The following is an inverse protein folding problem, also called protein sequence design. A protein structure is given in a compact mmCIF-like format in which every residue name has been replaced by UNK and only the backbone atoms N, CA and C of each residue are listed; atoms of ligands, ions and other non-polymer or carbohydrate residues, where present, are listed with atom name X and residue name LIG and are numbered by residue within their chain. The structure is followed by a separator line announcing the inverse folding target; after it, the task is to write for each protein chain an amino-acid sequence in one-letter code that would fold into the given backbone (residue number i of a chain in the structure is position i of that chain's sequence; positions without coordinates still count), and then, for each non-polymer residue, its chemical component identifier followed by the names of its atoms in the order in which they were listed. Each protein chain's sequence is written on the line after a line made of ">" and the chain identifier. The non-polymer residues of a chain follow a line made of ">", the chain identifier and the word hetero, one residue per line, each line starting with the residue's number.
data_IF_409494826814
#
_entry.id   IF_409494826814
#
_cell.length_a   1.000
_cell.length_b   1.000
_cell.length_c   1.000
_cell.angle_alpha   90.00
_cell.angle_beta   90.00
_cell.angle_gamma   90.00
#
_symmetry.space_group_name_H-M   'P 1'
#
loop_
_entity.id
_entity.type
_entity.pdbx_description
1 polymer ?
#
# COMPACT_ATOMS: atom_id res chain seq x y z
N UNK A 1 -16.54 12.95 62.04
CA UNK A 1 -17.41 12.41 60.75
C UNK A 1 -16.56 13.16 59.75
N UNK A 2 -16.29 12.31 58.99
CA UNK A 2 -16.05 11.83 57.66
C UNK A 2 -15.70 10.95 56.48
N UNK A 3 -16.90 11.17 56.21
CA UNK A 3 -17.39 9.93 55.21
C UNK A 3 -16.27 10.03 54.13
N UNK A 4 -15.49 9.06 53.99
CA UNK A 4 -14.93 8.90 52.47
C UNK A 4 -15.99 8.77 51.04
N UNK A 5 -15.62 9.86 50.64
CA UNK A 5 -16.57 9.66 48.99
C UNK A 5 -15.84 9.11 48.21
N UNK A 6 -16.03 7.90 47.94
CA UNK A 6 -15.48 6.89 46.64
C UNK A 6 -16.10 7.65 45.62
N UNK A 7 -15.11 8.07 45.33
CA UNK A 7 -14.97 8.44 43.63
C UNK A 7 -15.29 7.38 42.62
N UNK A 8 -16.67 7.65 41.95
CA UNK A 8 -17.22 6.73 41.17
C UNK A 8 -16.67 7.07 39.73
N UNK A 9 -16.24 6.45 39.34
CA UNK A 9 -15.68 5.71 37.78
C UNK A 9 -16.87 6.33 36.76
N UNK A 10 -16.73 6.99 35.54
CA UNK A 10 -17.87 7.72 35.13
C UNK A 10 -18.27 6.13 34.30
N UNK A 11 -19.93 5.80 34.24
CA UNK A 11 -20.52 4.84 33.94
C UNK A 11 -20.20 4.68 32.58
N UNK A 12 -19.07 4.36 31.91
CA UNK A 12 -18.82 3.74 30.32
C UNK A 12 -20.43 3.39 29.20
N UNK A 13 -20.03 4.78 28.65
CA UNK A 13 -21.74 4.63 27.88
C UNK A 13 -21.77 3.13 26.98
N UNK A 14 -23.23 2.95 26.85
CA UNK A 14 -23.34 1.48 26.78
C UNK A 14 -23.29 1.57 25.00
N UNK A 15 -22.93 2.05 24.34
CA UNK A 15 -23.04 2.25 22.72
C UNK A 15 -21.36 1.70 22.50
N UNK A 16 -21.32 0.37 22.07
CA UNK A 16 -20.50 -0.14 21.66
C UNK A 16 -19.16 0.91 20.86
N UNK A 17 -17.88 1.34 20.48
CA UNK A 17 -17.09 1.87 19.41
C UNK A 17 -17.39 0.73 18.38
N UNK A 18 -17.28 1.27 17.20
CA UNK A 18 -17.57 0.27 15.84
C UNK A 18 -16.20 0.16 15.40
N UNK A 19 -15.29 -0.56 15.38
CA UNK A 19 -13.85 -0.67 14.92
C UNK A 19 -14.45 -0.59 13.45
N UNK A 20 -14.29 0.61 12.34
CA UNK A 20 -14.96 0.37 11.27
C UNK A 20 -13.89 -0.22 10.80
N UNK A 21 -12.58 -0.16 10.75
CA UNK A 21 -11.40 -0.88 10.17
C UNK A 21 -11.40 -2.43 9.76
N UNK A 22 -12.17 -2.92 10.75
CA UNK A 22 -12.76 -4.14 10.65
C UNK A 22 -13.75 -4.85 9.56
N UNK A 23 -14.53 -3.94 9.13
CA UNK A 23 -15.34 -3.83 8.56
C UNK A 23 -14.88 -4.84 7.26
N UNK A 24 -15.96 -5.92 6.64
CA UNK A 24 -15.56 -6.61 5.70
C UNK A 24 -14.90 -5.83 4.44
N UNK A 25 -15.69 -4.64 3.83
CA UNK A 25 -15.47 -3.82 2.97
C UNK A 25 -14.13 -3.14 3.00
N UNK A 26 -13.95 -2.20 4.44
CA UNK A 26 -12.57 -1.70 4.87
C UNK A 26 -11.26 -2.59 4.67
N UNK A 27 -11.79 -3.75 4.70
CA UNK A 27 -10.53 -4.83 5.15
C UNK A 27 -10.58 -5.21 3.63
N UNK A 28 -10.92 -5.57 2.69
CA UNK A 28 -10.79 -5.66 1.29
C UNK A 28 -10.39 -4.70 0.38
N UNK A 29 -10.75 -3.74 0.87
CA UNK A 29 -10.38 -2.21 0.25
C UNK A 29 -8.93 -2.07 0.74
N UNK A 30 -8.57 -2.59 1.66
CA UNK A 30 -7.17 -2.11 2.23
C UNK A 30 -6.47 -3.12 1.64
N UNK A 31 -6.67 -4.50 1.64
CA UNK A 31 -6.03 -5.87 0.95
C UNK A 31 -5.73 -5.77 -0.39
N UNK A 32 -6.66 -4.67 -1.48
CA UNK A 32 -7.04 -4.68 -2.79
C UNK A 32 -5.40 -3.48 -3.10
N UNK A 33 -5.13 -2.81 -2.02
CA UNK A 33 -3.93 -1.65 -2.42
C UNK A 33 -2.78 -2.53 -1.45
N UNK A 34 -2.51 -3.31 -0.82
CA UNK A 34 -1.15 -4.11 -0.42
C UNK A 34 -0.91 -4.52 -1.05
N UNK A 35 0.39 -4.25 -1.19
CA UNK A 35 1.48 -5.15 -1.81
C UNK A 35 1.20 -6.78 -1.46
N UNK A 36 0.68 -7.57 -2.17
CA UNK A 36 0.86 -9.23 -2.40
C UNK A 36 1.30 -10.18 -1.89
N UNK A 37 3.22 -10.05 -3.08
CA UNK A 37 4.38 -10.29 -2.71
C UNK A 37 4.97 -9.40 -3.96
N UNK A 38 6.53 -9.96 -3.36
CA UNK A 38 7.05 -9.11 -4.55
C UNK A 38 7.46 -9.71 -6.00
N UNK A 39 7.28 -8.93 -7.22
CA UNK A 39 7.50 -9.34 -8.62
C UNK A 39 8.43 -10.48 -8.68
N UNK A 40 7.79 -11.76 -8.52
CA UNK A 40 9.31 -12.80 -8.94
C UNK A 40 9.45 -12.96 -10.69
N UNK A 41 10.31 -12.40 -11.02
CA UNK A 41 10.60 -12.56 -12.27
C UNK A 41 12.21 -13.16 -12.53
N UNK A 42 11.94 -13.86 -13.37
CA UNK A 42 12.92 -14.72 -14.19
C UNK A 42 13.47 -13.48 -14.72
N UNK A 43 14.43 -13.29 -14.62
CA UNK A 43 15.04 -12.22 -15.82
C UNK A 43 15.86 -13.01 -16.55
N UNK A 44 15.35 -12.49 -17.97
CA UNK A 44 16.36 -13.17 -19.03
C UNK A 44 17.74 -13.05 -19.35
N UNK A 45 18.35 -11.78 -18.72
CA UNK A 45 19.88 -11.40 -19.88
C UNK A 45 20.48 -11.36 -18.00
N UNK A 46 21.83 -11.87 -18.39
CA UNK A 46 23.33 -11.52 -17.96
C UNK A 46 24.40 -10.67 -18.58
N UNK A 47 23.95 -10.17 -19.63
CA UNK A 47 24.67 -9.65 -20.47
C UNK A 47 25.71 -8.24 -20.29
N UNK A 48 26.81 -8.25 -20.01
CA UNK A 48 27.81 -7.13 -19.31
C UNK A 48 28.93 -6.82 -20.84
N UNK A 49 27.90 -6.90 -21.39
CA UNK A 49 28.95 -6.05 -22.76
C UNK A 49 27.90 -5.01 -23.45
N UNK A 50 28.91 -4.19 -23.92
CA UNK A 50 28.60 -2.85 -24.79
C UNK A 50 27.82 -2.53 -25.53
N UNK A 51 28.26 -3.77 -26.43
CA UNK A 51 27.32 -3.87 -27.91
C UNK A 51 25.79 -4.79 -27.25
N UNK A 52 25.79 -4.66 -26.48
CA UNK A 52 24.31 -5.55 -26.01
C UNK A 52 23.89 -5.06 -24.51
N UNK A 53 23.45 -3.75 -24.43
CA UNK A 53 22.72 -3.28 -23.31
C UNK A 53 21.52 -3.72 -23.57
N UNK A 54 20.59 -4.76 -22.15
CA UNK A 54 19.26 -4.95 -23.03
C UNK A 54 18.38 -3.39 -22.27
N UNK A 55 17.98 -3.35 -23.16
CA UNK A 55 17.10 -2.04 -23.11
C UNK A 55 15.59 -2.42 -21.98
N UNK A 56 15.36 -3.72 -21.12
CA UNK A 56 14.81 -4.30 -20.11
C UNK A 56 15.37 -3.87 -18.95
N UNK A 57 13.88 -3.74 -18.49
CA UNK A 57 14.03 -2.81 -16.72
C UNK A 57 14.69 -4.34 -16.16
N UNK A 58 15.69 -3.95 -14.99
CA UNK A 58 16.33 -5.24 -14.39
C UNK A 58 15.50 -5.05 -13.32
N UNK A 59 15.72 -6.64 -12.41
CA UNK A 59 15.18 -6.82 -10.84
C UNK A 59 15.31 -5.32 -10.11
N UNK A 60 16.56 -4.67 -9.98
CA UNK A 60 16.36 -3.96 -8.98
C UNK A 60 15.15 -2.68 -9.26
N UNK A 61 15.33 -2.47 -10.76
CA UNK A 61 14.11 -1.31 -11.06
C UNK A 61 13.14 -1.61 -10.59
N UNK A 62 12.40 -2.86 -10.73
CA UNK A 62 11.33 -2.79 -10.69
C UNK A 62 10.80 -3.22 -9.26
N UNK A 63 11.63 -3.75 -8.61
CA UNK A 63 11.27 -3.69 -7.18
C UNK A 63 11.15 -2.36 -6.77
N UNK A 64 12.63 -1.63 -6.73
CA UNK A 64 12.09 -0.03 -6.90
C UNK A 64 10.89 0.76 -6.95
N UNK A 65 10.42 0.28 -8.16
CA UNK A 65 9.14 0.97 -8.59
C UNK A 65 8.17 0.51 -7.97
N UNK A 66 8.19 -1.36 -7.65
CA UNK A 66 7.29 -1.49 -6.55
C UNK A 66 6.65 -1.01 -5.30
N UNK A 67 7.86 -0.89 -4.59
CA UNK A 67 8.32 -0.62 -3.13
C UNK A 67 7.78 1.11 -3.70
N UNK A 68 8.13 1.97 -4.40
CA UNK A 68 7.28 3.28 -4.79
C UNK A 68 5.92 3.19 -4.77
N UNK A 69 5.45 2.24 -5.36
CA UNK A 69 4.08 2.05 -6.15
C UNK A 69 2.92 1.80 -4.77
N UNK A 70 3.71 0.95 -3.98
CA UNK A 70 2.94 0.57 -2.83
C UNK A 70 3.41 1.35 -1.23
N UNK A 71 4.18 2.57 -1.66
CA UNK A 71 4.44 3.22 -0.45
C UNK A 71 3.29 3.55 0.48
N UNK A 72 1.83 3.73 0.20
CA UNK A 72 0.83 3.61 0.84
C UNK A 72 -0.29 3.06 0.33
N UNK A 73 -0.84 2.19 0.81
CA UNK A 73 -1.67 1.28 0.63
C UNK A 73 -3.53 2.70 0.79
N UNK A 74 -2.93 3.19 -0.70
CA UNK A 74 -4.28 4.24 -0.88
C UNK A 74 -4.55 4.31 -1.92
N UNK A 75 -5.87 4.41 -2.55
CA UNK A 75 -6.48 4.62 -4.22
C UNK A 75 -5.34 5.57 -4.65
N UNK A 76 -6.06 6.76 -3.76
CA UNK A 76 -5.95 8.08 -4.52
C UNK A 76 -4.19 8.35 -4.46
N UNK A 77 -3.62 7.63 -3.59
CA UNK A 77 -2.10 7.97 -3.61
C UNK A 77 -1.26 7.13 -5.23
N UNK A 78 -2.05 5.83 -5.13
CA UNK A 78 -1.55 4.87 -6.56
C UNK A 78 -2.47 5.50 -7.78
N UNK A 79 -3.14 6.21 -7.69
CA UNK A 79 -3.81 6.83 -8.69
C UNK A 79 -2.67 7.91 -9.40
N UNK A 80 -2.26 8.76 -8.35
CA UNK A 80 -1.64 9.83 -8.74
C UNK A 80 -0.14 9.18 -9.28
N UNK A 81 0.03 8.35 -8.55
CA UNK A 81 1.90 7.95 -8.87
C UNK A 81 1.83 7.66 -10.32
N UNK A 82 0.29 6.77 -10.48
CA UNK A 82 0.37 6.60 -12.34
C UNK A 82 0.23 7.54 -12.90
N UNK A 83 -0.51 8.53 -12.80
CA UNK A 83 -0.86 9.73 -13.03
C UNK A 83 0.36 10.78 -14.11
N UNK A 84 1.66 10.75 -12.60
CA UNK A 84 3.14 11.56 -12.88
C UNK A 84 3.61 10.95 -13.04
N UNK A 85 3.19 9.39 -13.44
CA UNK A 85 4.70 8.40 -13.71
C UNK A 85 4.66 7.62 -15.06
N UNK A 86 3.44 7.82 -15.94
CA UNK A 86 2.72 7.01 -17.35
C UNK A 86 2.32 8.74 -18.16
N UNK A 87 2.56 8.19 -19.41
CA UNK A 87 2.00 8.78 -20.63
C UNK A 87 1.38 8.03 -21.61
N UNK A 88 0.12 8.68 -21.84
CA UNK A 88 -1.21 8.36 -22.01
C UNK A 88 -0.76 8.16 -23.78
N UNK A 89 -0.32 6.88 -23.85
CA UNK A 89 0.04 6.89 -25.69
C UNK A 89 -1.64 6.47 -26.35
N UNK A 90 -2.24 7.47 -27.17
CA UNK A 90 -3.42 6.92 -27.66
C UNK A 90 -2.68 6.32 -29.05
N UNK A 91 -3.38 4.81 -29.30
CA UNK A 91 -2.94 3.80 -30.29
C UNK A 91 -4.05 4.84 -31.54
N UNK A 92 -3.33 5.05 -32.52
CA UNK A 92 -3.50 5.19 -33.26
C UNK A 92 -4.09 4.25 -34.47
#
# INVERSE_FOLDING_TARGET
>A
MDSLIKETTPQLSRKRTQQKEDWKCNKLKKERYTPKEPPNLRLPCDHYTKAYRCTSLNHADIIAMNKAFYKKPDKIYQDNFIINHTKVTTTQ
#
